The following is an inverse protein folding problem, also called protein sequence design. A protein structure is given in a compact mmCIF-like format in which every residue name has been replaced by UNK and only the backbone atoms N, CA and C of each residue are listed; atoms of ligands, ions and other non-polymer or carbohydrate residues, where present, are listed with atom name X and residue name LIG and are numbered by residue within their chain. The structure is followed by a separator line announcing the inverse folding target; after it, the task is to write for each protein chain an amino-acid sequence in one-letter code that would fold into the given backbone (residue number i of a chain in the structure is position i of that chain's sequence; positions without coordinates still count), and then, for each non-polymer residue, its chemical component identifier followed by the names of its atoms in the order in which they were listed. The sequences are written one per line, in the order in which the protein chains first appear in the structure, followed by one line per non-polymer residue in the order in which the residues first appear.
data_IF_322549641982
#
_entry.id   IF_322549641982
#
_cell.length_a   1.000
_cell.length_b   1.000
_cell.length_c   1.000
_cell.angle_alpha   90.00
_cell.angle_beta   90.00
_cell.angle_gamma   90.00
#
_symmetry.space_group_name_H-M   'P 1'
#
loop_
_entity.id
_entity.type
_entity.pdbx_description
1 polymer ?
#
# COMPACT_ATOMS: atom_id res chain seq x y z
N UNK A 1 -16.55 7.73 5.05
CA UNK A 1 -15.38 7.63 4.10
C UNK A 1 -15.34 6.02 4.02
N UNK A 2 -15.73 5.55 3.04
CA UNK A 2 -15.81 3.75 2.69
C UNK A 2 -13.87 3.31 2.47
N UNK A 3 -14.40 1.79 3.18
CA UNK A 3 -12.90 1.82 2.90
C UNK A 3 -12.71 0.19 2.34
N UNK A 4 -12.16 0.08 1.31
CA UNK A 4 -12.14 -1.11 0.85
C UNK A 4 -11.91 -2.31 1.66
N UNK A 5 -12.07 -3.82 2.05
CA UNK A 5 -11.63 -4.75 2.67
C UNK A 5 -10.31 -5.07 2.70
N UNK A 6 -9.49 -4.92 1.36
CA UNK A 6 -7.79 -4.88 1.43
C UNK A 6 -7.41 -3.45 1.59
N UNK A 7 -7.90 -2.50 2.21
CA UNK A 7 -7.38 -1.32 2.91
C UNK A 7 -7.24 -0.89 4.13
N UNK A 8 -8.05 -1.90 4.52
CA UNK A 8 -8.67 -2.02 6.25
C UNK A 8 -6.92 -1.68 7.11
N UNK A 9 -5.83 -2.68 6.83
CA UNK A 9 -4.67 -2.15 7.64
C UNK A 9 -3.70 -1.31 6.85
N UNK A 10 -4.18 -0.80 5.90
CA UNK A 10 -3.66 0.44 4.89
C UNK A 10 -2.61 1.32 5.80
N UNK A 11 -3.48 1.98 6.75
CA UNK A 11 -2.48 2.97 7.38
C UNK A 11 -1.35 2.31 8.44
N UNK A 12 -1.48 1.09 9.03
CA UNK A 12 -0.95 0.45 9.90
C UNK A 12 0.17 0.24 9.32
N UNK A 13 0.22 -1.03 8.01
CA UNK A 13 1.05 -1.19 7.02
C UNK A 13 1.95 0.05 6.21
N UNK A 14 1.59 0.86 6.10
CA UNK A 14 2.18 2.59 5.32
C UNK A 14 2.83 2.81 6.50
N UNK A 15 2.88 3.07 7.71
CA UNK A 15 3.83 3.06 9.48
C UNK A 15 4.47 2.20 8.86
N UNK A 16 4.51 0.95 8.92
CA UNK A 16 5.46 -0.29 8.88
C UNK A 16 6.74 -0.50 8.12
N UNK A 17 5.93 0.38 6.71
CA UNK A 17 7.25 -0.55 5.41
C UNK A 17 7.70 1.27 4.73
N UNK A 18 6.71 1.62 4.32
CA UNK A 18 6.88 3.60 3.55
C UNK A 18 8.20 4.09 4.28
N UNK A 19 9.00 4.60 3.42
CA UNK A 19 9.82 5.58 3.90
C UNK A 19 11.11 4.61 4.88
N UNK A 20 11.16 3.24 4.63
CA UNK A 20 12.35 2.44 4.88
C UNK A 20 13.34 2.51 3.59
N UNK A 21 14.40 2.74 3.77
CA UNK A 21 15.49 2.42 2.63
C UNK A 21 16.20 1.47 2.92
N UNK A 22 16.24 -0.18 1.32
CA UNK A 22 16.84 -1.06 1.91
C UNK A 22 18.66 -0.73 2.27
N UNK A 23 18.57 -1.54 3.34
CA UNK A 23 19.94 -1.38 3.57
C UNK A 23 21.12 -2.10 2.95
N UNK A 24 22.19 -1.23 2.69
CA UNK A 24 23.63 -1.31 1.56
C UNK A 24 22.94 -1.23 0.76
N UNK A 25 21.81 -0.39 0.36
CA UNK A 25 20.98 0.54 -1.16
C UNK A 25 21.01 2.13 -1.03
N UNK A 26 21.47 2.41 -2.17
CA UNK A 26 20.24 3.74 -2.52
C UNK A 26 19.69 3.48 -3.77
N UNK A 27 18.74 4.32 -3.67
CA UNK A 27 17.52 4.42 -4.56
C UNK A 27 17.36 5.98 -5.19
N UNK A 28 17.22 6.15 -6.17
CA UNK A 28 17.01 7.84 -6.82
C UNK A 28 16.07 7.39 -8.16
N UNK A 29 14.63 8.57 -7.32
CA UNK A 29 13.42 8.28 -7.70
C UNK A 29 12.67 10.15 -8.28
N UNK A 30 12.40 9.71 -9.53
CA UNK A 30 11.72 11.64 -9.95
C UNK A 30 10.04 11.21 -9.40
N UNK A 31 9.14 11.24 -8.83
CA UNK A 31 7.74 10.87 -9.04
C UNK A 31 7.32 12.05 -9.40
N UNK A 32 6.07 11.51 -10.28
CA UNK A 32 4.71 12.56 -10.19
C UNK A 32 3.49 11.96 -10.95
N UNK A 33 2.70 12.73 -10.63
CA UNK A 33 1.06 12.17 -10.85
C UNK A 33 1.01 12.92 -11.73
N UNK A 34 -0.02 12.23 -12.93
CA UNK A 34 -0.35 13.56 -13.72
C UNK A 34 -1.87 14.13 -13.12
N UNK A 35 -1.56 15.33 -13.59
CA UNK A 35 -2.63 16.27 -13.79
C UNK A 35 -4.06 15.53 -14.28
N UNK A 36 -5.32 16.10 -14.62
CA UNK A 36 -6.63 16.16 -15.33
C UNK A 36 -5.81 16.41 -16.63
N UNK A 37 -5.68 15.61 -17.76
CA UNK A 37 -6.06 16.00 -19.35
C UNK A 37 -4.52 16.55 -19.58
N UNK A 38 -3.45 15.48 -18.43
CA UNK A 38 -1.96 15.73 -18.99
C UNK A 38 -1.03 14.29 -18.94
N UNK A 39 0.14 14.24 -18.88
CA UNK A 39 0.98 12.95 -18.66
C UNK A 39 2.04 13.34 -18.05
N UNK A 40 2.22 12.32 -16.91
CA UNK A 40 3.47 12.18 -15.97
C UNK A 40 4.29 11.18 -16.62
N UNK A 41 5.64 11.83 -15.90
CA UNK A 41 7.12 10.14 -16.05
C UNK A 41 7.77 10.52 -14.82
N UNK A 42 7.62 9.31 -14.28
CA UNK A 42 7.98 8.57 -13.12
C UNK A 42 9.11 8.08 -13.34
N UNK A 43 10.93 8.17 -12.99
CA UNK A 43 11.66 7.52 -13.19
C UNK A 43 12.50 7.27 -11.88
N UNK A 44 12.90 5.98 -11.51
CA UNK A 44 14.02 5.19 -10.53
C UNK A 44 15.14 4.31 -10.98
N UNK A 45 15.97 4.47 -10.28
CA UNK A 45 16.92 4.14 -10.23
C UNK A 45 17.88 3.88 -9.24
N UNK A 46 18.44 2.36 -9.13
CA UNK A 46 18.75 1.79 -7.91
C UNK A 46 20.41 1.58 -7.84
N UNK A 47 20.92 1.02 -6.79
CA UNK A 47 22.47 0.23 -6.97
C UNK A 47 22.55 -0.70 -7.57
N UNK A 48 21.57 -1.40 -8.06
CA UNK A 48 21.86 -2.71 -8.45
C UNK A 48 21.94 -2.50 -10.27
N UNK A 49 21.58 -1.20 -10.60
CA UNK A 49 21.36 -0.23 -12.00
C UNK A 49 20.27 -0.75 -12.20
N UNK A 50 18.96 -1.15 -11.86
CA UNK A 50 17.71 -1.13 -12.31
C UNK A 50 17.08 0.26 -12.41
N UNK A 51 16.33 0.32 -14.05
CA UNK A 51 16.12 1.27 -14.20
C UNK A 51 14.35 0.75 -14.18
N UNK A 52 13.45 1.63 -13.80
CA UNK A 52 11.92 1.91 -14.09
C UNK A 52 11.61 3.31 -14.27
N UNK A 53 10.65 3.19 -15.56
CA UNK A 53 10.43 3.80 -16.31
C UNK A 53 8.63 3.61 -16.75
N UNK A 54 7.80 4.71 -15.58
CA UNK A 54 6.74 5.02 -15.64
C UNK A 54 5.76 6.35 -16.40
N UNK A 55 5.41 6.09 -17.62
CA UNK A 55 4.26 6.70 -17.86
C UNK A 55 2.68 6.32 -17.57
N UNK A 56 2.26 7.89 -16.87
CA UNK A 56 1.22 7.91 -16.56
C UNK A 56 0.20 8.87 -16.97
N UNK A 57 -1.33 8.82 -17.80
CA UNK A 57 -1.78 9.59 -17.74
C UNK A 57 -3.64 9.95 -17.56
N UNK A 58 -3.80 10.63 -17.29
CA UNK A 58 -5.04 11.05 -16.63
C UNK A 58 -6.13 11.58 -18.10
N UNK A 59 -7.70 11.00 -18.41
CA UNK A 59 -8.23 12.25 -19.28
C UNK A 59 -8.41 13.48 -18.32
N UNK A 60 -9.45 14.31 -19.26
CA UNK A 60 -9.94 16.06 -18.89
C UNK A 60 -10.79 15.66 -17.99
N UNK A 61 -11.60 15.11 -18.22
CA UNK A 61 -12.69 14.38 -17.17
C UNK A 61 -12.18 13.80 -15.72
N UNK A 62 -11.36 12.78 -16.18
CA UNK A 62 -10.64 11.79 -14.53
C UNK A 62 -11.26 10.80 -14.67
N UNK A 63 -12.13 10.71 -15.71
CA UNK A 63 -12.83 9.16 -15.88
C UNK A 63 -11.65 8.31 -16.18
N UNK A 64 -10.65 8.10 -16.94
CA UNK A 64 -10.04 7.07 -17.96
C UNK A 64 -8.19 7.55 -17.51
N UNK A 65 -7.63 6.90 -16.71
CA UNK A 65 -6.28 7.06 -16.47
C UNK A 65 -5.85 5.48 -17.62
N UNK A 66 -4.19 5.37 -17.65
CA UNK A 66 -3.45 4.79 -18.50
C UNK A 66 -2.20 4.93 -17.93
N UNK A 67 -1.76 3.95 -17.45
CA UNK A 67 0.07 3.80 -17.15
C UNK A 67 0.69 2.52 -17.87
N UNK A 68 1.57 3.26 -18.27
CA UNK A 68 2.91 1.98 -18.98
C UNK A 68 3.86 2.37 -18.42
N UNK A 69 4.50 0.92 -17.73
CA UNK A 69 5.77 0.79 -16.89
C UNK A 69 6.68 -0.39 -17.33
N UNK A 70 7.69 0.30 -17.64
CA UNK A 70 8.74 0.03 -17.97
C UNK A 70 9.76 -0.83 -16.65
N UNK A 71 10.05 -1.81 -16.48
CA UNK A 71 11.04 -2.59 -15.71
C UNK A 71 12.43 -2.92 -16.24
N UNK A 72 13.47 -3.00 -15.55
CA UNK A 72 14.71 -3.93 -15.62
C UNK A 72 15.49 -3.34 -16.23
N UNK A 73 16.73 -3.70 -16.08
CA UNK A 73 18.31 -2.93 -17.07
C UNK A 73 18.07 -2.95 -18.13
N UNK A 74 17.49 -3.50 -18.87
CA UNK A 74 17.06 -3.01 -20.29
C UNK A 74 15.74 -2.94 -20.94
N UNK A 75 14.73 -2.63 -19.96
CA UNK A 75 13.72 -2.06 -19.95
C UNK A 75 12.88 -3.15 -20.80
N UNK A 76 12.75 -4.35 -20.50
CA UNK A 76 12.56 -5.89 -21.55
C UNK A 76 10.70 -6.41 -20.59
N UNK A 77 10.73 -5.88 -19.60
CA UNK A 77 10.08 -6.26 -18.02
C UNK A 77 8.34 -4.67 -18.66
N UNK A 78 7.31 -5.09 -19.45
CA UNK A 78 6.16 -4.40 -19.42
C UNK A 78 5.10 -4.28 -18.83
N UNK A 79 4.50 -3.50 -18.48
CA UNK A 79 3.60 -3.28 -17.51
C UNK A 79 2.24 -2.15 -18.25
N UNK A 80 1.33 -2.81 -18.61
CA UNK A 80 0.19 -1.82 -19.12
C UNK A 80 -0.85 -1.78 -17.98
N UNK A 81 -1.31 -0.61 -17.38
CA UNK A 81 -2.44 -0.55 -16.47
C UNK A 81 -3.42 0.27 -17.50
N UNK A 82 -4.60 0.02 -17.19
CA UNK A 82 -6.11 0.96 -18.03
C UNK A 82 -7.23 0.79 -17.15
N UNK A 83 -7.56 2.08 -16.91
CA UNK A 83 -8.55 2.15 -15.69
C UNK A 83 -9.43 3.01 -16.26
N UNK A 84 -10.91 2.75 -16.29
CA UNK A 84 -12.39 3.01 -16.12
C UNK A 84 -12.92 3.70 -15.24
N UNK A 85 -13.44 4.47 -14.93
CA UNK A 85 -14.50 4.84 -13.66
C UNK A 85 -15.57 5.81 -13.91
N UNK A 86 -17.01 5.19 -13.62
CA UNK A 86 -17.90 5.85 -13.85
C UNK A 86 -18.93 6.88 -12.56
N UNK A 87 -19.67 7.61 -13.06
CA UNK A 87 -20.69 8.50 -12.25
C UNK A 87 -20.77 7.85 -11.24
N UNK A 88 -21.48 6.14 -11.68
CA UNK A 88 -21.60 5.42 -10.10
C UNK A 88 -20.86 5.05 -9.50
N UNK A 89 -19.31 5.19 -8.96
CA UNK A 89 -18.69 5.13 -8.56
C UNK A 89 -18.05 3.14 -9.47
N UNK A 90 -18.25 3.16 -10.53
CA UNK A 90 -18.22 1.83 -10.46
C UNK A 90 -16.30 2.00 -11.32
N UNK A 91 -15.21 1.73 -10.89
CA UNK A 91 -14.04 1.80 -11.09
C UNK A 91 -13.81 0.08 -11.55
N UNK A 92 -13.32 0.41 -12.93
CA UNK A 92 -12.88 -1.31 -13.74
C UNK A 92 -11.36 -1.02 -13.80
N UNK A 93 -10.32 -1.63 -13.63
CA UNK A 93 -8.93 -1.53 -14.06
C UNK A 93 -8.07 -3.11 -14.51
N UNK A 94 -8.03 -2.57 -15.47
CA UNK A 94 -7.03 -3.66 -16.26
C UNK A 94 -5.70 -3.63 -16.16
N UNK A 95 -5.02 -5.22 -15.92
CA UNK A 95 -3.35 -4.65 -16.15
C UNK A 95 -3.15 -5.76 -16.70
N UNK A 96 -2.04 -5.56 -18.20
CA UNK A 96 -1.95 -6.37 -18.73
C UNK A 96 -0.09 -6.51 -18.47
N UNK A 97 0.97 -7.40 -18.39
CA UNK A 97 2.25 -7.79 -17.85
C UNK A 97 2.82 -8.96 -19.22
N UNK A 98 3.73 -8.34 -18.98
CA UNK A 98 5.23 -9.04 -19.75
C UNK A 98 6.47 -9.32 -19.08
N UNK A 99 6.97 -10.51 -18.82
CA UNK A 99 8.29 -10.45 -18.23
C UNK A 99 9.51 -11.10 -19.40
N UNK A 100 10.66 -10.45 -19.18
CA UNK A 100 11.56 -11.21 -20.00
C UNK A 100 11.83 -11.09 -21.13
N UNK A 101 12.29 -10.91 -22.32
CA UNK A 101 12.72 -10.60 -23.67
C UNK A 101 11.95 -11.80 -24.22
N UNK A 102 11.01 -12.73 -24.21
CA UNK A 102 10.60 -13.75 -25.02
C UNK A 102 9.06 -13.48 -24.43
N UNK A 103 8.36 -13.09 -25.47
CA UNK A 103 6.71 -12.39 -25.48
C UNK A 103 5.69 -13.50 -25.05
N UNK A 104 6.26 -14.67 -24.48
CA UNK A 104 5.27 -16.19 -24.48
C UNK A 104 4.81 -15.89 -22.99
N UNK A 105 5.45 -15.06 -21.86
CA UNK A 105 4.71 -14.97 -20.79
C UNK A 105 4.18 -13.81 -20.39
N UNK A 106 2.71 -13.62 -21.17
CA UNK A 106 1.59 -12.44 -20.71
C UNK A 106 1.26 -12.54 -19.48
N UNK A 107 0.70 -11.75 -18.60
CA UNK A 107 -0.33 -11.66 -17.59
C UNK A 107 -1.12 -11.18 -17.63
N UNK A 108 -2.13 -11.34 -17.43
CA UNK A 108 -3.63 -10.59 -17.46
C UNK A 108 -4.38 -10.25 -15.97
N UNK A 109 -4.58 -9.04 -15.71
CA UNK A 109 -5.47 -9.12 -14.41
C UNK A 109 -6.76 -7.87 -14.52
N UNK A 110 -7.71 -8.20 -13.81
CA UNK A 110 -8.78 -7.35 -14.10
C UNK A 110 -9.30 -7.11 -12.66
N UNK A 111 -9.83 -5.84 -12.82
CA UNK A 111 -9.99 -5.26 -11.43
C UNK A 111 -11.25 -4.87 -11.70
N UNK A 112 -12.27 -5.17 -11.14
CA UNK A 112 -13.86 -4.31 -10.54
C UNK A 112 -13.57 -3.57 -9.26
N UNK A 113 -14.45 -2.76 -8.83
CA UNK A 113 -14.66 -2.02 -7.51
C UNK A 113 -15.65 -1.41 -7.90
N UNK A 114 -16.78 -1.03 -6.97
CA UNK A 114 -17.55 -0.74 -6.62
C UNK A 114 -18.10 -0.01 -4.85
N UNK A 115 -18.37 1.22 -5.22
CA UNK A 115 -19.18 1.60 -3.86
C UNK A 115 -20.53 2.18 -3.46
N UNK A 116 -21.22 1.41 -2.90
CA UNK A 116 -23.01 1.86 -2.77
C UNK A 116 -23.36 2.39 -1.56
N UNK A 117 -23.83 3.39 -1.50
CA UNK A 117 -24.47 4.55 0.08
C UNK A 117 -25.32 2.75 0.19
N UNK A 118 -25.32 2.55 1.74
CA UNK A 118 -26.83 1.46 2.36
C UNK A 118 -27.28 2.55 3.31
N UNK A 119 -28.68 2.17 3.95
CA UNK A 119 -28.85 2.59 5.02
C UNK A 119 -27.72 2.59 6.23
N UNK A 120 -27.41 3.81 6.90
CA UNK A 120 -26.33 3.58 7.93
C UNK A 120 -24.81 3.36 7.65
N UNK A 121 -24.19 3.43 5.97
CA UNK A 121 -23.11 3.70 5.72
C UNK A 121 -23.03 3.32 4.09
N UNK A 122 -21.51 2.77 3.66
CA UNK A 122 -21.69 2.38 2.28
C UNK A 122 -21.35 0.69 2.30
N UNK A 123 -21.62 0.19 1.21
CA UNK A 123 -21.40 -1.70 0.91
C UNK A 123 -20.30 -0.73 -0.36
N UNK A 124 -19.13 -1.68 -0.37
CA UNK A 124 -17.97 -1.48 -0.77
C UNK A 124 -17.54 -3.04 -1.59
N UNK A 125 -17.78 -3.75 -3.02
CA UNK A 125 -17.48 -4.47 -3.77
C UNK A 125 -15.72 -4.23 -4.50
N UNK A 126 -14.88 -5.60 -3.95
CA UNK A 126 -13.74 -5.78 -5.25
C UNK A 126 -14.07 -7.07 -5.84
N UNK A 127 -13.40 -7.28 -6.89
CA UNK A 127 -13.37 -8.10 -7.68
C UNK A 127 -12.49 -8.02 -8.55
N UNK A 128 -11.69 -9.06 -8.39
CA UNK A 128 -9.93 -9.49 -9.02
C UNK A 128 -10.08 -10.72 -9.56
N UNK A 129 -9.58 -10.99 -10.90
CA UNK A 129 -9.59 -11.49 -11.65
C UNK A 129 -8.00 -11.77 -12.27
N UNK A 130 -7.56 -12.87 -11.97
CA UNK A 130 -6.16 -13.21 -12.99
C UNK A 130 -6.27 -14.58 -13.30
N UNK A 131 -5.44 -15.01 -14.26
CA UNK A 131 -5.04 -16.21 -14.82
C UNK A 131 -5.05 -17.16 -14.27
N UNK A 132 -4.92 -17.29 -12.20
CA UNK A 132 -4.56 -18.06 -11.72
C UNK A 132 -5.86 -18.36 -11.00
N UNK A 133 -6.58 -16.93 -10.41
CA UNK A 133 -7.51 -17.00 -9.39
C UNK A 133 -8.08 -15.61 -9.69
N UNK A 134 -9.83 -16.21 -8.58
CA UNK A 134 -10.84 -15.15 -8.74
C UNK A 134 -10.42 -14.77 -7.33
N UNK A 135 -10.95 -13.62 -7.20
CA UNK A 135 -10.73 -12.82 -5.93
C UNK A 135 -11.89 -12.21 -5.67
N UNK A 136 -12.63 -12.07 -4.62
CA UNK A 136 -13.93 -11.05 -3.96
C UNK A 136 -13.54 -10.80 -2.97
N UNK A 137 -14.30 -9.38 -2.70
CA UNK A 137 -13.92 -8.80 -1.40
C UNK A 137 -15.27 -8.11 -1.16
N UNK A 138 -15.83 -8.06 -0.25
CA UNK A 138 -16.73 -7.52 0.52
C UNK A 138 -16.43 -6.35 2.04
N UNK A 139 -16.70 -4.81 1.93
CA UNK A 139 -16.90 -4.23 2.93
C UNK A 139 -17.90 -3.59 3.08
N UNK A 140 -18.63 -3.44 4.70
CA UNK A 140 -20.12 -3.03 4.96
C UNK A 140 -19.69 -1.85 5.85
N UNK A 141 -20.60 -0.84 6.07
CA UNK A 141 -20.42 -0.13 7.23
C UNK A 141 -21.33 -1.15 8.36
N UNK A 142 -21.34 -0.94 9.57
CA UNK A 142 -21.97 -1.62 10.82
C UNK A 142 -22.81 -1.38 11.49
N UNK A 143 -21.95 0.08 12.10
CA UNK A 143 -22.68 1.23 12.78
C UNK A 143 -21.13 2.27 12.39
N UNK A 144 -21.58 3.58 13.09
CA UNK A 144 -20.82 4.95 12.93
C UNK A 144 -19.18 4.49 13.27
N UNK A 145 -18.12 4.78 12.49
CA UNK A 145 -16.75 4.38 12.84
C UNK A 145 -16.42 2.67 12.28
N UNK A 146 -17.70 1.92 12.27
CA UNK A 146 -16.95 0.35 12.17
C UNK A 146 -17.66 -0.21 11.26
N UNK A 147 -16.46 -0.43 10.25
CA UNK A 147 -16.83 -1.27 9.40
C UNK A 147 -16.63 -3.30 9.21
N UNK A 148 -17.23 -4.04 8.48
CA UNK A 148 -17.08 -5.65 8.68
C UNK A 148 -17.16 -5.90 7.33
N UNK A 149 -15.90 -6.66 6.75
CA UNK A 149 -15.75 -7.00 5.50
C UNK A 149 -15.38 -8.88 5.54
N UNK A 150 -15.30 -9.23 4.23
CA UNK A 150 -14.68 -10.72 4.23
C UNK A 150 -14.17 -10.07 2.96
N UNK A 151 -13.51 -11.78 2.65
CA UNK A 151 -12.51 -12.15 1.30
C UNK A 151 -12.94 -13.28 0.83
N UNK A 152 -13.41 -13.71 -0.13
CA UNK A 152 -12.50 -15.36 -0.78
C UNK A 152 -11.90 -15.09 -2.22
N UNK A 153 -11.42 -15.95 -1.88
CA UNK A 153 -9.97 -16.51 -3.06
C UNK A 153 -10.22 -17.57 -3.49
N UNK A 154 -11.01 -17.66 -4.65
CA UNK A 154 -10.82 -18.99 -5.72
C UNK A 154 -9.55 -19.59 -6.21
N UNK A 155 -8.74 -20.19 -5.86
CA UNK A 155 -7.32 -20.76 -6.92
C UNK A 155 -7.80 -21.64 -7.89
N UNK A 156 -7.43 -21.48 -9.20
CA UNK A 156 -7.93 -22.19 -10.56
C UNK A 156 -7.07 -23.36 -10.81
N UNK A 157 -6.14 -23.10 -9.68
CA UNK A 157 -5.28 -24.81 -10.33
C UNK A 157 -5.29 -25.78 -9.43
N UNK A 158 -5.48 -25.34 -7.58
CA UNK A 158 -5.70 -26.22 -7.27
C UNK A 158 -7.14 -25.65 -6.85
N UNK A 159 -7.94 -25.56 -7.10
CA UNK A 159 -9.44 -25.34 -7.10
C UNK A 159 -9.52 -25.21 -5.48
N UNK A 160 -8.76 -24.93 -4.56
CA UNK A 160 -8.98 -24.47 -3.28
C UNK A 160 -9.40 -23.38 -3.15
N UNK A 161 -10.52 -23.08 -2.25
CA UNK A 161 -11.28 -21.34 -1.63
C UNK A 161 -10.72 -21.32 -0.67
N UNK A 162 -10.25 -20.15 -0.19
CA UNK A 162 -9.30 -19.47 0.41
C UNK A 162 -10.77 -18.34 0.84
N UNK A 163 -10.72 -18.04 2.27
CA UNK A 163 -11.54 -17.14 2.50
C UNK A 163 -10.66 -16.43 3.98
N UNK A 164 -10.90 -14.87 3.98
CA UNK A 164 -10.68 -14.17 4.87
C UNK A 164 -11.87 -13.56 5.62
N UNK A 165 -11.91 -13.07 6.69
CA UNK A 165 -12.88 -12.15 7.56
C UNK A 165 -12.16 -10.89 7.93
N UNK A 166 -13.02 -10.06 8.66
CA UNK A 166 -12.41 -8.92 9.56
C UNK A 166 -12.93 -7.96 9.98
N UNK A 167 -13.28 -6.61 10.66
CA UNK A 167 -13.48 -5.53 11.13
C UNK A 167 -12.28 -4.25 11.67
N UNK A 168 -13.10 -3.57 10.99
CA UNK A 168 -12.19 -2.14 11.27
C UNK A 168 -13.38 -1.13 12.12
N UNK A 169 -12.32 -0.84 12.94
CA UNK A 169 -12.86 0.29 13.52
C UNK A 169 -12.27 1.49 13.71
N UNK A 170 -12.53 2.84 13.47
CA UNK A 170 -12.00 4.76 13.08
C UNK A 170 -12.57 5.04 14.58
N UNK A 171 -12.07 5.52 15.51
CA UNK A 171 -12.29 6.14 16.65
C UNK A 171 -11.76 8.05 16.32
N UNK A 172 -13.00 8.69 16.08
CA UNK A 172 -12.95 10.38 16.38
C UNK A 172 -11.53 10.83 16.85
N UNK A 173 -10.58 9.98 17.41
CA UNK A 173 -9.37 10.44 17.53
C UNK A 173 -8.36 10.26 16.93
N UNK A 174 -8.63 9.21 15.93
CA UNK A 174 -7.66 9.47 14.56
C UNK A 174 -6.99 8.01 15.05
N UNK A 175 -7.79 6.90 15.91
CA UNK A 175 -7.28 5.92 16.31
C UNK A 175 -7.98 4.77 14.97
N UNK A 176 -7.42 3.80 14.52
CA UNK A 176 -7.87 3.03 13.60
C UNK A 176 -7.49 1.80 14.04
N UNK A 177 -8.16 0.70 14.37
CA UNK A 177 -7.56 -0.54 14.77
C UNK A 177 -8.67 -1.54 13.34
N UNK A 178 -7.91 -2.68 13.78
CA UNK A 178 -8.13 -3.95 12.75
C UNK A 178 -7.95 -5.13 13.10
N UNK A 179 -9.08 -6.05 12.93
CA UNK A 179 -8.93 -7.48 13.19
C UNK A 179 -9.38 -7.93 12.37
N UNK A 180 -8.19 -9.32 11.73
CA UNK A 180 -8.82 -9.76 10.51
C UNK A 180 -8.63 -11.51 10.63
N UNK A 181 -8.71 -12.24 10.13
CA UNK A 181 -8.92 -13.61 10.75
C UNK A 181 -8.73 -14.49 8.89
N UNK A 182 -8.45 -15.43 9.15
CA UNK A 182 -8.21 -16.02 7.56
C UNK A 182 -9.07 -18.12 7.58
N UNK A 183 -8.72 -18.41 6.40
CA UNK A 183 -9.38 -19.76 6.52
C UNK A 183 -8.02 -20.80 7.32
N UNK A 184 -6.75 -20.39 7.69
CA UNK A 184 -6.15 -21.15 8.97
C UNK A 184 -6.00 -20.82 10.60
N UNK A 185 -7.27 -19.62 10.45
CA UNK A 185 -7.71 -19.51 12.06
C UNK A 185 -6.85 -18.43 12.34
N UNK A 186 -5.60 -17.82 11.93
CA UNK A 186 -4.91 -16.89 12.19
C UNK A 186 -5.36 -15.59 12.19
N UNK A 187 -5.07 -15.24 12.99
CA UNK A 187 -5.52 -13.37 13.66
C UNK A 187 -4.61 -12.77 13.39
N UNK A 188 -4.92 -11.85 12.83
CA UNK A 188 -4.03 -10.32 12.71
C UNK A 188 -4.85 -9.23 13.24
N UNK A 189 -4.38 -8.58 14.16
CA UNK A 189 -4.67 -7.19 14.93
C UNK A 189 -3.57 -6.39 14.54
N UNK A 190 -4.15 -5.47 13.52
CA UNK A 190 -3.33 -3.97 13.22
C UNK A 190 -3.77 -2.88 14.04
N UNK A 191 -3.47 -1.72 14.18
CA UNK A 191 -3.45 -0.83 14.84
C UNK A 191 -2.83 0.67 14.29
N UNK A 192 -3.42 1.74 14.21
CA UNK A 192 -2.40 3.03 14.13
C UNK A 192 -2.98 4.08 14.80
N UNK A 193 -2.48 4.89 15.57
CA UNK A 193 -3.03 5.97 16.11
C UNK A 193 -2.10 7.11 15.83
N UNK A 194 -2.56 8.82 15.69
CA UNK A 194 -2.46 9.74 15.71
C UNK A 194 -2.38 10.80 17.07
N UNK A 195 -1.17 10.99 17.52
CA UNK A 195 -1.78 12.21 18.69
C UNK A 195 -1.21 13.64 18.19
N UNK A 196 -2.30 13.88 18.25
CA UNK A 196 -2.51 15.64 17.24
C UNK A 196 -1.39 16.46 18.68
N UNK A 197 -0.77 16.59 19.03
CA UNK A 197 0.11 17.30 19.98
C UNK A 197 0.07 18.94 19.69
N UNK A 198 0.54 18.60 18.35
CA UNK A 198 0.91 20.18 17.96
C UNK A 198 0.33 20.07 16.58
N UNK A 199 0.10 21.17 15.58
CA UNK A 199 -0.06 21.11 14.14
C UNK A 199 0.89 20.95 13.10
N UNK A 200 2.66 20.90 14.01
CA UNK A 200 3.92 20.99 13.33
C UNK A 200 4.26 19.47 14.10
N UNK A 201 4.00 18.95 14.90
CA UNK A 201 4.42 17.84 15.80
C UNK A 201 2.84 16.77 15.81
N UNK A 202 2.93 15.81 15.12
CA UNK A 202 1.67 14.80 15.13
C UNK A 202 2.53 13.20 15.19
N UNK A 203 2.91 12.95 16.30
CA UNK A 203 3.57 11.68 16.36
C UNK A 203 2.52 10.43 16.29
N UNK A 204 2.92 9.79 15.25
CA UNK A 204 1.75 8.44 14.66
C UNK A 204 2.55 7.42 15.22
N UNK A 205 1.76 6.31 15.90
CA UNK A 205 2.23 4.95 16.03
C UNK A 205 1.45 3.54 15.51
N UNK A 206 2.13 2.65 15.57
CA UNK A 206 1.11 1.75 14.25
C UNK A 206 1.81 0.42 14.85
N UNK A 207 1.14 -1.07 14.86
CA UNK A 207 1.06 -1.90 15.41
C UNK A 207 0.01 -3.29 14.59
N UNK A 208 1.14 -4.14 14.22
CA UNK A 208 0.34 -5.46 14.01
C UNK A 208 0.84 -6.65 14.40
N UNK A 209 0.14 -7.52 14.84
CA UNK A 209 0.39 -8.82 15.29
C UNK A 209 -0.11 -10.01 15.18
N UNK A 210 0.44 -11.03 14.47
CA UNK A 210 -0.31 -12.00 13.52
C UNK A 210 -0.13 -12.91 14.48
N UNK A 211 -1.58 -14.23 15.06
CA UNK A 211 -1.11 -15.25 15.96
C UNK A 211 -1.38 -16.40 15.27
N UNK A 212 -1.04 -17.75 15.02
CA UNK A 212 -1.92 -18.88 14.63
C UNK A 212 -2.47 -19.57 16.33
N UNK A 213 -3.53 -19.43 16.23
CA UNK A 213 -4.33 -20.28 17.68
C UNK A 213 -3.84 -21.43 18.09
N UNK A 214 -3.52 -22.33 16.85
CA UNK A 214 -3.27 -24.01 17.31
C UNK A 214 -1.49 -24.11 17.37
N UNK A 215 -0.54 -23.11 16.78
CA UNK A 215 0.63 -23.43 17.33
C UNK A 215 0.87 -22.95 17.98
N UNK A 216 -0.01 -22.08 18.79
CA UNK A 216 0.82 -20.73 19.52
C UNK A 216 1.54 -19.63 18.82
N UNK A 217 1.99 -20.02 17.87
CA UNK A 217 3.51 -18.91 17.24
C UNK A 217 2.32 -17.28 16.89
N UNK A 218 3.36 -16.38 16.96
CA UNK A 218 3.04 -15.00 16.96
C UNK A 218 3.82 -14.49 16.33
N UNK A 219 3.93 -13.31 15.32
CA UNK A 219 4.74 -12.52 14.65
C UNK A 219 4.22 -11.13 14.61
N UNK A 220 5.08 -10.21 14.78
CA UNK A 220 4.31 -8.61 14.96
C UNK A 220 5.65 -7.46 14.64
N UNK A 221 5.16 -6.81 14.70
CA UNK A 221 6.23 -5.28 14.43
C UNK A 221 5.19 -4.13 15.05
N UNK A 222 5.92 -3.13 15.25
CA UNK A 222 5.75 -1.76 16.20
C UNK A 222 6.51 -0.50 15.51
N UNK A 223 5.95 0.38 14.98
CA UNK A 223 6.02 1.55 14.08
C UNK A 223 6.23 2.89 15.04
N UNK A 224 6.87 3.88 14.75
CA UNK A 224 6.96 4.60 15.75
C UNK A 224 7.36 5.94 14.75
N UNK A 225 6.87 7.01 14.13
CA UNK A 225 6.86 8.03 13.75
C UNK A 225 6.77 9.32 14.15
N UNK A 226 7.76 10.66 14.18
CA UNK A 226 7.51 11.67 14.93
C UNK A 226 8.04 12.77 14.10
N UNK A 227 7.91 14.12 14.20
CA UNK A 227 8.26 15.04 13.61
C UNK A 227 9.09 15.61 14.05
N UNK A 228 10.31 16.12 12.84
CA UNK A 228 11.32 17.07 13.99
C UNK A 228 10.92 18.28 14.48
N UNK A 229 11.56 18.69 15.68
CA UNK A 229 11.37 20.10 16.33
C UNK A 229 12.19 21.26 15.76
N UNK A 230 13.61 20.53 15.08
CA UNK A 230 14.56 21.86 14.97
C UNK A 230 14.13 21.92 12.82
N UNK A 231 14.45 21.00 12.66
CA UNK A 231 13.99 21.16 11.03
C UNK A 231 12.37 20.73 11.37
N UNK A 232 11.54 21.63 10.81
CA UNK A 232 9.96 21.85 10.35
C UNK A 232 9.62 20.72 8.69
N UNK A 233 8.60 19.72 9.09
CA UNK A 233 8.55 19.20 7.88
C UNK A 233 9.48 17.75 7.82
N UNK A 234 10.70 17.74 8.29
CA UNK A 234 11.36 16.61 8.61
C UNK A 234 10.60 15.57 10.08
N UNK A 235 11.12 14.15 9.47
CA UNK A 235 10.35 13.12 10.64
C UNK A 235 11.29 12.62 10.69
N UNK A 236 11.54 11.77 11.90
CA UNK A 236 11.87 10.46 12.15
C UNK A 236 11.10 9.30 12.63
N UNK A 237 11.90 7.81 12.55
CA UNK A 237 10.53 6.83 12.21
C UNK A 237 11.72 5.57 12.42
N UNK A 238 11.23 4.93 13.14
CA UNK A 238 12.08 3.35 13.47
C UNK A 238 10.82 2.42 13.98
N UNK A 239 11.02 1.25 13.54
CA UNK A 239 9.99 -0.07 13.34
C UNK A 239 10.71 -1.19 14.19
N UNK A 240 10.59 -1.67 14.76
CA UNK A 240 10.48 -3.17 15.96
C UNK A 240 9.84 -4.29 15.01
N UNK A 241 10.49 -5.32 15.18
CA UNK A 241 10.07 -6.56 14.81
C UNK A 241 10.01 -7.59 16.24
N UNK A 242 9.30 -8.35 16.41
CA UNK A 242 9.26 -9.75 16.69
C UNK A 242 10.85 -10.33 17.88
N UNK A 243 11.39 -10.28 16.53
CA UNK A 243 12.66 -10.65 16.87
C UNK A 243 14.15 -9.49 17.21
N UNK A 244 13.50 -8.34 17.77
CA UNK A 244 13.89 -7.49 18.40
C UNK A 244 15.05 -6.74 16.92
N UNK A 245 14.47 -7.20 15.78
CA UNK A 245 14.91 -6.58 14.50
C UNK A 245 14.94 -5.38 14.38
N UNK A 246 15.49 -4.26 14.28
CA UNK A 246 15.15 -2.69 14.23
C UNK A 246 15.63 -2.07 12.99
N UNK A 247 14.81 -1.22 12.42
CA UNK A 247 15.16 0.00 11.48
C UNK A 247 14.78 0.98 11.52
N UNK A 248 16.03 2.01 11.74
CA UNK A 248 15.88 3.56 12.10
C UNK A 248 15.45 4.22 10.96
N UNK A 249 15.10 5.48 10.55
CA UNK A 249 14.62 6.24 9.22
C UNK A 249 14.53 7.58 9.85
N UNK A 250 14.94 8.58 9.03
CA UNK A 250 15.06 9.96 9.05
C UNK A 250 14.78 10.45 7.54
N UNK A 251 13.48 11.23 7.61
CA UNK A 251 12.77 11.50 6.12
C UNK A 251 13.07 13.39 6.27
N UNK A 252 14.07 13.68 5.20
CA UNK A 252 14.20 15.14 5.40
C UNK A 252 13.78 15.72 3.76
N UNK A 253 12.77 16.75 4.65
CA UNK A 253 12.07 17.30 3.73
C UNK A 253 13.11 18.32 2.60
N UNK A 254 13.73 18.48 1.43
CA UNK A 254 14.40 19.55 0.93
C UNK A 254 13.54 20.58 0.04
N UNK A 255 14.57 21.61 -0.11
CA UNK A 255 14.04 22.96 -1.13
C UNK A 255 13.20 22.11 -2.58
N UNK A 256 12.67 22.69 -3.24
CA UNK A 256 12.09 22.22 -4.72
C UNK A 256 11.33 20.54 -4.90
N UNK A 257 10.95 19.90 -4.02
CA UNK A 257 9.82 19.45 -3.96
C UNK A 257 10.75 17.78 -3.57
N UNK A 258 11.99 18.06 -3.34
CA UNK A 258 13.25 17.09 -2.76
C UNK A 258 12.66 16.55 -1.47
N UNK A 259 12.74 14.78 -0.98
CA UNK A 259 12.65 14.12 0.10
C UNK A 259 13.82 13.30 0.00
N UNK A 260 14.57 13.71 1.30
CA UNK A 260 16.03 12.22 1.24
C UNK A 260 15.17 11.33 2.57
N UNK A 261 15.52 9.80 2.36
CA UNK A 261 14.98 9.39 3.38
C UNK A 261 16.61 8.27 3.82
N UNK A 262 16.95 8.61 4.81
CA UNK A 262 18.26 7.76 5.29
C UNK A 262 17.81 6.73 5.91
N UNK A 263 18.22 5.59 5.76
CA UNK A 263 17.82 4.58 7.20
C UNK A 263 18.93 3.63 7.60
N UNK A 264 18.84 3.09 8.49
CA UNK A 264 19.76 2.25 9.26
C UNK A 264 19.14 1.06 9.81
N UNK A 265 19.56 -0.22 9.87
CA UNK A 265 19.37 -1.44 10.04
C UNK A 265 20.18 -1.58 11.82
N UNK A 266 19.68 -2.87 12.62
CA UNK A 266 20.95 -3.36 13.58
C UNK A 266 22.05 -4.17 13.16
N UNK A 267 22.51 -3.61 11.81
CA UNK A 267 24.04 -4.29 11.49
C UNK A 267 24.58 -2.97 10.76
N UNK A 268 23.92 -1.76 11.64
CA UNK A 268 24.70 -0.63 11.26
C UNK A 268 24.59 -0.03 9.18
N UNK A 269 23.73 -0.80 8.43
CA UNK A 269 24.25 -0.90 7.31
C UNK A 269 22.71 0.57 6.84
N UNK A 270 23.77 1.15 6.59
CA UNK A 270 22.90 2.60 5.89
C UNK A 270 22.38 2.25 4.48
N UNK A 271 20.77 2.47 3.70
CA UNK A 271 19.90 2.72 2.78
C UNK A 271 19.82 3.86 2.22
N UNK A 272 19.98 4.71 1.11
CA UNK A 272 19.67 6.25 1.22
C UNK A 272 18.37 6.17 -0.60
N UNK A 273 17.30 6.50 -0.06
CA UNK A 273 16.77 6.79 -0.85
C UNK A 273 16.55 8.42 -1.39
N UNK A 274 16.36 9.10 -2.58
CA UNK A 274 16.67 10.47 -2.85
C UNK A 274 15.74 10.62 -3.90
N UNK A 275 14.45 11.32 -3.27
CA UNK A 275 12.93 11.30 -4.21
C UNK A 275 12.47 12.93 -4.78
N UNK A 276 12.25 13.16 -5.72
CA UNK A 276 11.56 14.50 -5.97
C UNK A 276 10.15 14.28 -6.91
N UNK A 277 9.62 14.82 -6.08
CA UNK A 277 7.87 14.96 -5.81
C UNK A 277 7.44 16.08 -6.98
#
# INVERSE_FOLDING_TARGET
MTTLFKDYSKGSNDLLTKNFSSCGAWKVESKSKAPKGTYALTTTSNTHGDVKLDIEGLTGDGAYYGKLCFTSKDLTDIQLTVRAEDLDNHRVEAIIGHKGPAVCDISVEVNHQTVRPIAGGCLSVNEKFTQKAVELALSMAAVDGVQVGCGTKYDLKSKTIDWTAGCRMEAKNGLVMTAQTNRSLDVTASMISKAALHPKFQPCVAATVTMNPQSMTWDGSVALEWGCQVILGNAAKIRFSKNLDWVASYIANLRDGWTVVLSMDKTMRAGLTLTRN
#
